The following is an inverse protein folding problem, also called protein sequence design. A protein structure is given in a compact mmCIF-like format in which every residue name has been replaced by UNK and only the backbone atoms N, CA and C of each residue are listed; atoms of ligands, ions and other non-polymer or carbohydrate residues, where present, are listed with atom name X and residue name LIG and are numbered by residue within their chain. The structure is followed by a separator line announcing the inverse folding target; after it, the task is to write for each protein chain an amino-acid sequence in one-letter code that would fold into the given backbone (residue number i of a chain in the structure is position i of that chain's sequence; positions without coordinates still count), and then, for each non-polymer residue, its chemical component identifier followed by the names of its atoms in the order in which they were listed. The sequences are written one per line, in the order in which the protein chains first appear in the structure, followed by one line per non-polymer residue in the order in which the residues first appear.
data_IF_768542771499
#
_entry.id   IF_768542771499
#
_cell.length_a   1.000
_cell.length_b   1.000
_cell.length_c   1.000
_cell.angle_alpha   90.00
_cell.angle_beta   90.00
_cell.angle_gamma   90.00
#
_symmetry.space_group_name_H-M   'P 1'
#
loop_
_entity.id
_entity.type
_entity.pdbx_description
1 polymer ?
#
# COMPACT_ATOMS: atom_id res chain seq x y z
N UNK A 1 27.71 -25.20 -25.17
CA UNK A 1 27.10 -24.78 -24.22
C UNK A 1 25.82 -26.06 -23.82
N UNK A 2 26.23 -26.19 -22.72
CA UNK A 2 25.09 -27.57 -22.17
C UNK A 2 23.50 -27.12 -22.18
N UNK A 3 22.66 -27.54 -23.00
CA UNK A 3 21.60 -27.27 -22.97
C UNK A 3 20.92 -27.00 -21.51
N UNK A 4 21.55 -27.31 -20.46
CA UNK A 4 21.30 -27.27 -18.81
C UNK A 4 21.59 -25.80 -18.36
N UNK A 5 22.61 -25.81 -18.64
CA UNK A 5 23.19 -24.17 -17.92
C UNK A 5 22.44 -22.89 -18.93
N UNK A 6 21.62 -22.95 -19.88
CA UNK A 6 21.33 -22.11 -20.66
C UNK A 6 19.61 -22.03 -19.77
N UNK A 7 19.22 -23.24 -19.34
CA UNK A 7 17.91 -23.34 -18.54
C UNK A 7 17.77 -22.93 -17.40
N UNK A 8 19.38 -23.08 -16.71
CA UNK A 8 19.57 -22.26 -15.10
C UNK A 8 19.68 -20.95 -15.40
N UNK A 9 20.20 -20.38 -16.53
CA UNK A 9 20.39 -19.21 -16.60
C UNK A 9 19.02 -18.53 -16.94
N UNK A 10 18.14 -18.42 -17.43
CA UNK A 10 16.93 -18.16 -17.86
C UNK A 10 16.24 -18.38 -16.77
N UNK A 11 15.46 -19.03 -15.94
CA UNK A 11 15.56 -19.35 -14.65
C UNK A 11 15.92 -18.22 -14.09
N UNK A 12 17.28 -18.32 -13.42
CA UNK A 12 17.67 -16.94 -12.78
C UNK A 12 17.00 -15.46 -13.31
N UNK A 13 17.60 -15.29 -14.05
CA UNK A 13 17.10 -14.31 -15.18
C UNK A 13 15.68 -13.59 -14.55
N UNK A 14 14.70 -15.06 -15.05
CA UNK A 14 13.15 -14.85 -14.46
C UNK A 14 13.28 -14.23 -13.48
N UNK A 15 13.65 -14.76 -12.35
CA UNK A 15 13.51 -14.93 -10.57
C UNK A 15 13.89 -13.15 -10.49
N UNK A 16 15.07 -12.96 -10.64
CA UNK A 16 16.05 -11.70 -11.14
C UNK A 16 14.88 -10.88 -11.38
N UNK A 17 14.02 -10.99 -12.43
CA UNK A 17 12.74 -9.56 -13.33
C UNK A 17 11.75 -9.75 -12.56
N UNK A 18 11.34 -10.82 -12.31
CA UNK A 18 10.20 -11.38 -11.25
C UNK A 18 10.15 -10.33 -9.79
N UNK A 19 10.93 -10.50 -9.29
CA UNK A 19 11.80 -9.89 -7.95
C UNK A 19 11.58 -8.43 -8.06
N UNK A 20 11.84 -7.90 -8.92
CA UNK A 20 11.96 -6.29 -9.51
C UNK A 20 10.98 -5.79 -9.80
N UNK A 21 10.21 -6.36 -10.90
CA UNK A 21 8.75 -6.84 -11.04
C UNK A 21 7.89 -5.92 -10.20
N UNK A 22 8.07 -7.21 -8.60
CA UNK A 22 7.16 -6.79 -7.51
C UNK A 22 7.58 -6.06 -7.17
N UNK A 23 8.53 -5.60 -6.25
CA UNK A 23 9.15 -4.64 -5.78
C UNK A 23 8.64 -3.48 -6.61
N UNK A 24 8.91 -3.17 -7.58
CA UNK A 24 8.67 -2.01 -8.43
C UNK A 24 7.00 -1.61 -8.09
N UNK A 25 6.00 -2.65 -8.32
CA UNK A 25 4.35 -2.67 -8.43
C UNK A 25 4.48 -2.91 -6.61
N UNK A 26 5.47 -2.82 -5.93
CA UNK A 26 4.49 -2.75 -4.30
C UNK A 26 4.82 -1.69 -3.58
N UNK A 27 5.80 -1.12 -4.01
CA UNK A 27 6.53 0.24 -3.65
C UNK A 27 5.46 1.64 -3.65
N UNK A 28 4.49 2.11 -4.66
CA UNK A 28 3.30 2.52 -4.58
C UNK A 28 2.94 2.71 -3.44
N UNK A 29 1.98 1.35 -3.24
CA UNK A 29 1.33 1.12 -2.40
C UNK A 29 1.96 1.94 -0.50
N UNK A 30 3.06 1.26 -0.46
CA UNK A 30 3.99 1.90 0.60
C UNK A 30 3.93 3.10 1.25
N UNK A 31 4.06 3.99 -0.22
CA UNK A 31 4.16 5.50 -0.39
C UNK A 31 2.46 6.06 0.08
N UNK A 32 1.50 5.25 -0.63
CA UNK A 32 0.14 5.74 -0.77
C UNK A 32 -0.27 5.32 1.02
N UNK A 33 0.04 4.49 1.34
CA UNK A 33 -0.17 3.88 3.02
C UNK A 33 0.70 4.55 3.99
N UNK A 34 1.54 5.31 4.02
CA UNK A 34 2.56 5.59 4.31
C UNK A 34 2.01 7.67 4.73
N UNK A 35 1.54 8.35 3.41
CA UNK A 35 0.60 9.56 3.00
C UNK A 35 -0.29 9.59 3.99
N UNK A 36 -0.95 8.42 3.28
CA UNK A 36 -2.43 8.55 3.68
C UNK A 36 -2.59 8.17 5.56
N UNK A 37 -1.45 7.40 5.76
CA UNK A 37 -1.84 7.29 7.01
C UNK A 37 -1.35 8.80 8.24
N UNK A 38 -0.05 9.60 7.40
CA UNK A 38 -0.06 10.65 7.75
C UNK A 38 -0.91 12.04 7.75
N UNK A 39 -1.95 11.49 7.12
CA UNK A 39 -3.44 12.06 6.87
C UNK A 39 -4.18 11.82 8.04
N UNK A 40 -4.34 10.59 8.15
CA UNK A 40 -5.54 10.30 9.57
C UNK A 40 -5.24 10.13 10.33
N UNK A 41 -4.14 10.80 10.98
CA UNK A 41 -2.96 11.24 12.06
C UNK A 41 -3.39 12.48 12.21
N UNK A 42 -2.84 13.44 11.03
CA UNK A 42 -3.43 14.71 10.97
C UNK A 42 -5.07 14.79 11.40
N UNK A 43 -5.75 14.08 10.76
CA UNK A 43 -7.38 14.56 11.08
C UNK A 43 -7.70 14.53 12.95
N UNK A 44 -6.95 13.25 13.04
CA UNK A 44 -7.31 12.58 14.80
C UNK A 44 -6.44 13.54 15.51
N UNK A 45 -5.15 14.38 14.90
CA UNK A 45 -4.89 15.30 15.81
C UNK A 45 -5.80 16.81 15.48
N UNK A 46 -5.74 17.13 14.50
CA UNK A 46 -6.04 18.48 14.29
C UNK A 46 -7.55 18.74 14.71
N UNK A 47 -8.54 17.67 14.20
CA UNK A 47 -10.16 17.66 14.40
C UNK A 47 -10.62 16.61 15.68
N UNK A 48 -10.01 16.44 16.30
CA UNK A 48 -10.38 15.22 17.38
C UNK A 48 -10.48 13.70 16.75
N UNK A 49 -10.78 14.33 15.71
CA UNK A 49 -11.26 12.39 15.25
C UNK A 49 -10.91 11.54 15.51
N UNK A 50 -11.46 10.46 15.95
CA UNK A 50 -11.04 8.97 16.30
C UNK A 50 -11.40 8.23 15.17
N UNK A 51 -9.76 7.90 14.10
CA UNK A 51 -10.32 6.98 13.22
C UNK A 51 -9.57 5.98 13.75
N UNK A 52 -10.58 4.48 13.62
CA UNK A 52 -9.73 3.60 13.66
C UNK A 52 -8.45 2.91 12.28
N UNK A 53 -7.31 3.03 13.40
CA UNK A 53 -5.83 2.14 12.30
C UNK A 53 -6.34 0.66 12.22
N UNK A 54 -6.81 0.20 11.32
CA UNK A 54 -6.79 -1.52 11.44
C UNK A 54 -6.01 -1.72 9.96
N UNK A 55 -5.92 -2.74 9.64
CA UNK A 55 -5.28 -3.84 8.56
C UNK A 55 -6.21 -3.36 7.56
N UNK A 56 -7.36 -2.87 7.73
CA UNK A 56 -8.74 -2.84 6.61
C UNK A 56 -8.42 -1.06 6.36
N UNK A 57 -8.34 -0.32 6.99
CA UNK A 57 -8.06 1.47 6.62
C UNK A 57 -6.56 1.15 5.99
N UNK A 58 -5.71 0.81 6.43
CA UNK A 58 -4.44 0.96 6.09
C UNK A 58 -4.70 0.25 4.26
N UNK A 59 -5.11 -1.23 4.47
CA UNK A 59 -5.53 -1.44 2.84
C UNK A 59 -6.46 -0.82 1.78
N UNK A 60 -7.16 0.14 2.23
CA UNK A 60 -8.36 0.77 1.56
C UNK A 60 -6.87 2.54 1.05
N UNK A 61 -6.12 2.62 1.77
CA UNK A 61 -5.75 4.01 1.93
C UNK A 61 -4.24 2.99 1.17
N UNK A 62 -3.68 2.54 1.31
CA UNK A 62 -2.37 1.50 -0.09
C UNK A 62 -2.86 1.91 -1.26
N UNK A 63 -4.50 1.37 -1.37
CA UNK A 63 -5.11 0.86 -2.78
C UNK A 63 -5.52 2.57 -3.32
N UNK A 64 -6.18 3.32 -2.29
CA UNK A 64 -6.62 4.76 -2.97
C UNK A 64 -5.95 5.91 -2.79
N UNK A 65 -4.79 5.60 -2.11
CA UNK A 65 -3.92 6.77 -1.61
C UNK A 65 -4.34 7.72 -0.62
N UNK A 66 -4.28 9.19 -0.94
CA UNK A 66 -4.83 10.48 -0.11
C UNK A 66 -6.55 10.29 -0.34
N UNK A 67 -7.00 10.08 -1.45
CA UNK A 67 -8.35 9.86 -1.63
C UNK A 67 -9.21 8.77 -0.55
N UNK A 68 -8.39 7.50 -0.85
CA UNK A 68 -9.04 6.88 0.62
C UNK A 68 -9.02 6.95 1.55
N UNK A 69 -7.68 7.95 2.17
CA UNK A 69 -7.49 8.61 3.63
C UNK A 69 -9.10 9.54 4.05
N UNK A 70 -9.24 10.12 2.53
CA UNK A 70 -10.57 11.38 3.01
C UNK A 70 -11.74 10.28 2.94
N UNK A 71 -11.71 9.33 2.34
CA UNK A 71 -12.56 8.49 2.22
C UNK A 71 -13.29 8.10 4.04
N UNK A 72 -11.99 7.33 4.49
CA UNK A 72 -11.91 6.80 6.10
C UNK A 72 -12.05 8.07 6.42
N UNK A 73 -11.73 9.23 6.67
CA UNK A 73 -12.21 10.42 7.55
C UNK A 73 -13.45 10.73 7.40
N UNK A 74 -14.21 11.05 6.05
CA UNK A 74 -15.86 11.03 6.02
C UNK A 74 -16.51 10.03 6.57
N UNK A 75 -15.92 8.79 6.45
CA UNK A 75 -16.71 7.78 6.84
C UNK A 75 -17.24 7.54 8.72
N UNK A 76 -15.60 7.79 9.02
CA UNK A 76 -15.67 8.35 10.35
C UNK A 76 -16.44 9.30 11.08
N UNK A 77 -16.60 10.26 10.31
CA UNK A 77 -17.28 11.85 10.55
C UNK A 77 -18.84 11.12 10.21
N UNK A 78 -19.20 10.52 10.09
CA UNK A 78 -20.54 10.16 9.32
C UNK A 78 -20.52 8.83 10.71
N UNK A 79 -20.62 8.45 11.11
CA UNK A 79 -20.03 7.23 12.26
C UNK A 79 -20.62 5.64 11.52
N UNK A 80 -20.18 5.80 10.33
CA UNK A 80 -20.80 4.83 9.33
C UNK A 80 -19.81 3.81 9.39
N UNK A 81 -18.60 3.90 9.47
CA UNK A 81 -17.44 2.77 9.52
C UNK A 81 -16.03 3.53 9.71
N UNK A 82 -15.16 2.94 10.43
CA UNK A 82 -13.77 2.70 10.60
C UNK A 82 -13.83 4.39 12.36
#
# INVERSE_FOLDING_TARGET
MTGLGVVLLLVLLALVVGAVAIIRAVTPFIVNAVVGLVVLVLAEVLFGLEVAVTGLTLLVVAVAGVPGAVLVVLLSVFGVAF
#
